data_IF_625175590400
#
_entry.id   IF_625175590400
#
_cell.length_a   1.000
_cell.length_b   1.000
_cell.length_c   1.000
_cell.angle_alpha   90.00
_cell.angle_beta   90.00
_cell.angle_gamma   90.00
#
_symmetry.space_group_name_H-M   'P 1'
#
loop_
_entity.id
_entity.type
_entity.pdbx_description
1 polymer ?
#
# COMPACT_ATOMS: atom_id res chain seq x y z
N UNK A 1 -8.71 4.48 5.56
CA UNK A 1 -8.44 3.06 5.70
C UNK A 1 -6.85 3.19 6.25
N UNK A 2 -7.06 2.19 7.40
CA UNK A 2 -5.36 2.06 8.18
C UNK A 2 -5.64 0.02 8.11
N UNK A 3 -4.07 0.03 7.94
CA UNK A 3 -3.45 -1.23 8.40
C UNK A 3 -2.23 -1.06 9.06
N UNK A 4 -1.59 -2.11 10.08
CA UNK A 4 -0.32 -2.41 10.52
C UNK A 4 0.78 -3.38 10.08
N UNK A 5 1.67 -2.70 9.61
CA UNK A 5 2.72 -3.58 9.26
C UNK A 5 3.46 -4.74 10.41
N UNK A 6 3.74 -5.72 10.43
CA UNK A 6 4.67 -6.54 10.82
C UNK A 6 5.68 -6.10 11.99
N UNK A 7 6.32 -5.08 11.69
CA UNK A 7 7.91 -3.95 11.80
C UNK A 7 6.91 -3.17 13.15
N UNK A 8 5.26 -2.93 12.69
CA UNK A 8 4.80 -2.09 13.95
C UNK A 8 4.31 -0.83 13.48
N UNK A 9 4.58 -0.29 12.48
CA UNK A 9 4.49 1.06 11.67
C UNK A 9 2.91 1.15 11.42
N UNK A 10 2.07 1.89 11.29
CA UNK A 10 1.26 2.17 11.18
C UNK A 10 0.54 2.91 9.41
N UNK A 11 0.19 2.21 8.68
CA UNK A 11 -0.72 2.44 7.47
C UNK A 11 -1.62 3.29 7.50
N UNK A 12 -1.63 4.34 6.38
CA UNK A 12 -3.08 4.90 6.30
C UNK A 12 -3.35 5.62 4.68
N UNK A 13 -4.54 5.08 4.33
CA UNK A 13 -4.98 5.06 2.93
C UNK A 13 -5.83 6.17 3.08
N UNK A 14 -5.21 7.64 2.81
CA UNK A 14 -5.74 8.94 2.30
C UNK A 14 -6.21 9.36 1.17
N UNK A 15 -7.30 10.61 0.71
CA UNK A 15 -7.33 11.07 -0.24
C UNK A 15 -7.84 10.43 -1.27
N UNK A 16 -8.79 9.44 -0.58
CA UNK A 16 -9.86 8.63 -1.53
C UNK A 16 -8.89 7.78 -2.28
N UNK A 17 -7.73 6.95 -1.90
CA UNK A 17 -6.58 6.16 -2.23
C UNK A 17 -5.89 6.65 -3.40
N UNK A 18 -5.17 8.46 -3.25
CA UNK A 18 -4.43 8.73 -4.15
C UNK A 18 -2.67 9.00 -3.23
N UNK A 19 -3.24 8.99 -1.71
CA UNK A 19 -2.03 8.54 -0.84
C UNK A 19 -1.81 7.95 0.27
N UNK A 20 -0.83 7.57 0.57
CA UNK A 20 -0.85 6.52 1.44
C UNK A 20 0.36 7.09 2.24
N UNK A 21 0.04 7.40 3.60
CA UNK A 21 0.87 7.84 4.82
C UNK A 21 1.18 6.50 5.60
N UNK A 22 2.24 6.73 6.51
CA UNK A 22 3.38 5.91 6.96
C UNK A 22 3.81 6.70 8.58
N UNK A 23 2.97 5.96 9.86
CA UNK A 23 3.14 6.74 10.96
C UNK A 23 3.98 5.62 11.53
N UNK A 24 4.84 6.27 12.74
CA UNK A 24 5.23 5.09 14.05
C UNK A 24 3.99 4.87 14.41
N UNK A 25 4.79 3.56 15.73
CA UNK A 25 4.07 3.00 16.14
C UNK A 25 2.75 2.89 17.03
N UNK A 26 3.16 4.72 17.63
CA UNK A 26 1.71 5.38 18.37
C UNK A 26 1.38 6.50 17.81
N UNK A 27 1.39 6.33 16.66
CA UNK A 27 0.64 7.19 15.47
C UNK A 27 0.56 8.67 15.92
N UNK A 28 1.83 9.37 16.26
CA UNK A 28 2.17 10.20 16.62
C UNK A 28 2.58 11.35 15.66
N UNK A 29 4.06 10.34 14.95
CA UNK A 29 4.77 10.63 13.81
C UNK A 29 4.61 10.48 12.31
N UNK A 30 4.06 11.08 11.65
CA UNK A 30 4.50 10.82 10.13
C UNK A 30 5.80 10.46 10.08
N UNK A 31 6.13 9.61 9.29
CA UNK A 31 7.71 8.88 8.88
C UNK A 31 7.97 9.51 7.59
N UNK A 32 6.51 9.30 6.25
CA UNK A 32 6.74 9.74 5.13
C UNK A 32 5.28 9.20 4.58
N UNK A 33 4.86 10.29 3.28
CA UNK A 33 3.96 9.79 2.37
C UNK A 33 4.31 9.65 1.53
N UNK A 34 3.63 8.46 0.31
CA UNK A 34 4.15 8.04 -1.22
C UNK A 34 2.70 7.82 -1.72
N UNK A 35 2.66 8.72 -3.18
CA UNK A 35 1.46 8.14 -3.94
C UNK A 35 1.89 6.99 -4.85
N UNK A 36 0.41 6.52 -5.43
CA UNK A 36 0.95 5.10 -5.95
C UNK A 36 1.25 5.77 -7.24
N UNK A 37 1.64 4.74 -8.24
CA UNK A 37 1.91 4.70 -9.63
C UNK A 37 0.95 5.43 -10.34
N UNK A 38 1.22 6.22 -11.77
CA UNK A 38 0.34 6.68 -12.47
C UNK A 38 -0.79 6.27 -12.77
N UNK A 39 -2.01 6.84 -12.73
CA UNK A 39 -3.34 6.40 -13.22
C UNK A 39 -3.57 4.74 -12.38
N UNK A 40 -3.39 5.21 -10.87
CA UNK A 40 -3.26 4.00 -10.18
C UNK A 40 -3.87 4.70 -9.18
N UNK A 41 -5.02 3.84 -7.95
CA UNK A 41 -5.01 4.29 -6.42
C UNK A 41 -4.54 3.05 -5.70
N UNK A 42 -4.59 3.62 -4.19
CA UNK A 42 -4.25 2.64 -3.02
C UNK A 42 -5.57 1.89 -2.78
N UNK A 43 -6.22 0.88 -2.48
CA UNK A 43 -7.47 0.59 -2.90
C UNK A 43 -7.64 -0.13 -1.31
N UNK A 44 -7.24 -0.97 -1.09
CA UNK A 44 -7.04 -1.61 0.22
C UNK A 44 -5.90 -2.25 0.75
N UNK A 45 -5.58 -3.01 2.18
CA UNK A 45 -4.89 -3.92 2.66
C UNK A 45 -5.13 -5.35 2.62
N UNK A 46 -4.02 -6.19 2.49
CA UNK A 46 -4.21 -6.90 2.46
C UNK A 46 -2.75 -8.00 2.99
N UNK A 47 -2.71 -9.17 3.75
CA UNK A 47 -1.65 -9.41 3.83
C UNK A 47 -1.33 -10.56 2.99
N UNK A 48 0.07 -10.38 2.38
CA UNK A 48 0.92 -11.41 1.62
C UNK A 48 1.37 -12.56 2.77
N UNK A 49 1.77 -13.20 1.83
CA UNK A 49 2.21 -14.46 2.80
C UNK A 49 3.74 -14.11 3.21
N UNK A 50 4.39 -13.76 2.33
CA UNK A 50 6.10 -13.26 2.84
C UNK A 50 6.38 -11.88 3.63
N UNK A 51 5.74 -11.08 2.74
CA UNK A 51 5.85 -9.55 3.59
C UNK A 51 4.85 -9.25 4.30
N UNK A 52 3.72 -9.83 4.70
CA UNK A 52 2.84 -9.48 5.53
C UNK A 52 1.94 -8.60 5.06
N UNK A 53 1.49 -7.42 5.91
CA UNK A 53 0.49 -6.56 5.53
C UNK A 53 0.86 -5.68 4.31
N UNK A 54 0.42 -5.65 3.42
CA UNK A 54 0.22 -4.83 2.14
C UNK A 54 -0.39 -4.31 1.74
N UNK A 55 -0.33 -2.71 1.36
CA UNK A 55 -1.02 -2.13 0.25
C UNK A 55 -1.31 -2.45 -0.98
N UNK A 56 -2.53 -2.60 -1.66
CA UNK A 56 -3.42 -3.18 -2.82
C UNK A 56 -3.54 -1.95 -3.55
N UNK A 57 -2.42 -1.96 -4.82
CA UNK A 57 -2.38 -0.60 -5.49
C UNK A 57 -3.77 -1.54 -6.82
N UNK A 58 -4.74 -0.27 -7.35
CA UNK A 58 -5.24 -0.58 -8.19
C UNK A 58 -5.27 0.22 -9.96
N UNK A 59 -4.93 -0.24 -11.06
CA UNK A 59 -5.07 0.77 -11.65
C UNK A 59 -6.16 0.90 -12.89
N UNK A 60 -6.66 1.87 -12.48
CA UNK A 60 -8.11 2.36 -13.59
C UNK A 60 -9.52 1.41 -13.15
N UNK A 61 -10.40 2.56 -12.72
CA UNK A 61 -11.76 1.64 -12.68
C UNK A 61 -12.62 0.94 -14.06
N UNK A 62 -12.13 0.95 -15.10
CA UNK A 62 -12.27 0.35 -16.43
C UNK A 62 -11.64 -1.03 -16.15
N UNK A 63 -10.59 -1.47 -15.79
CA UNK A 63 -9.88 -2.63 -15.64
C UNK A 63 -10.49 -3.66 -14.11
N UNK A 64 -11.55 -3.38 -13.61
CA UNK A 64 -12.18 -3.55 -12.54
C UNK A 64 -13.16 -4.85 -13.86
N UNK A 65 -13.82 -5.30 -14.65
CA UNK A 65 -14.29 -5.57 -16.12
C UNK A 65 -13.87 -6.93 -15.56
N UNK A 66 -12.54 -7.22 -15.61
CA UNK A 66 -11.90 -8.62 -15.75
C UNK A 66 -11.41 -8.96 -14.86
N UNK A 67 -11.60 -9.10 -13.60
CA UNK A 67 -10.83 -9.83 -12.34
C UNK A 67 -9.50 -9.87 -12.33
N UNK A 68 -8.86 -9.02 -12.89
CA UNK A 68 -6.97 -9.05 -13.03
C UNK A 68 -6.77 -7.95 -11.96
N UNK A 69 -5.38 -7.27 -11.49
CA UNK A 69 -5.34 -8.52 -10.13
C UNK A 69 -5.05 -7.24 -9.72
N UNK A 70 -5.29 -6.96 -8.15
CA UNK A 70 -4.70 -5.93 -7.25
C UNK A 70 -3.42 -6.56 -7.00
N UNK A 71 -2.59 -5.32 -7.44
CA UNK A 71 -1.28 -5.91 -6.91
C UNK A 71 -0.63 -5.40 -5.59
N UNK A 72 -0.02 -6.40 -5.16
CA UNK A 72 0.84 -5.73 -3.47
C UNK A 72 2.14 -5.38 -3.81
N UNK A 73 1.61 -4.08 -3.01
CA UNK A 73 3.28 -2.94 -2.84
C UNK A 73 3.63 -3.34 -1.42
N UNK A 74 4.97 -3.92 -1.54
CA UNK A 74 5.91 -3.91 -0.75
C UNK A 74 5.85 -2.11 0.27
N UNK A 75 5.95 -1.60 0.96
CA UNK A 75 6.23 -0.38 1.65
C UNK A 75 7.69 -0.76 2.30
N UNK A 76 8.34 0.27 1.64
CA UNK A 76 10.06 -0.11 1.97
C UNK A 76 10.47 1.21 3.19
N UNK A 77 10.62 1.02 4.45
CA UNK A 77 10.54 1.95 5.81
C UNK A 77 12.10 2.72 5.10
N UNK A 78 13.08 2.21 5.26
CA UNK A 78 14.48 2.79 4.80
C UNK A 78 14.53 3.86 3.49
N UNK A 79 13.71 3.13 2.47
CA UNK A 79 14.22 4.20 1.12
C UNK A 79 13.18 4.87 1.28
N UNK A 80 11.67 5.05 2.12
CA UNK A 80 10.49 5.80 1.91
C UNK A 80 9.78 5.29 1.08
N UNK A 81 9.93 4.60 0.45
CA UNK A 81 9.14 4.26 -1.02
C UNK A 81 8.31 2.74 -0.94
N UNK A 82 7.79 2.51 -2.08
CA UNK A 82 6.58 1.31 -2.52
C UNK A 82 7.74 0.58 -3.26
N UNK A 83 7.56 -0.55 -3.20
CA UNK A 83 7.75 -1.66 -4.69
C UNK A 83 6.49 -2.49 -4.99
N UNK A 84 6.66 -2.75 -6.35
CA UNK A 84 5.24 -3.63 -6.68
C UNK A 84 5.91 -5.12 -6.35
N UNK A 85 4.96 -5.90 -5.68
CA UNK A 85 5.83 -7.20 -5.29
C UNK A 85 5.40 -8.11 -6.71
N UNK A 86 5.86 -9.41 -7.07
CA UNK A 86 5.81 -9.80 -7.92
C UNK A 86 4.61 -10.97 -7.99
N UNK A 87 3.38 -11.14 -8.27
CA UNK A 87 2.35 -12.12 -8.12
C UNK A 87 3.04 -13.05 -8.40
N UNK A 88 4.07 -14.04 -9.00
CA UNK A 88 4.20 -15.27 -9.57
C UNK A 88 5.48 -15.55 -8.56
N UNK A 89 6.12 -15.02 -7.88
CA UNK A 89 7.48 -15.59 -7.01
C UNK A 89 6.92 -15.52 -5.27
#
# INVERSE_FOLDING_TARGET
MESKLDTGEILKIKDEGTLLEVYTSDELDLLFSVQPPEYSGFYTFARHSIEGECPIVSFEPSHKINGWQDWYYKVNLKTKSIERLNPWR
#
